data_IF_950508744205
#
_entry.id   IF_950508744205
#
_cell.length_a   1.000
_cell.length_b   1.000
_cell.length_c   1.000
_cell.angle_alpha   90.00
_cell.angle_beta   90.00
_cell.angle_gamma   90.00
#
_symmetry.space_group_name_H-M   'P 1'
#
loop_
_entity.id
_entity.type
_entity.pdbx_description
1 polymer ?
#
# COMPACT_ATOMS: atom_id res chain seq x y z
N UNK A 1 19.29 16.29 -8.15
CA UNK A 1 18.45 15.58 -8.57
C UNK A 1 17.61 14.97 -7.50
N UNK A 2 16.43 15.27 -7.30
CA UNK A 2 15.61 14.97 -6.06
C UNK A 2 14.65 13.79 -6.41
N UNK A 3 15.36 12.78 -5.93
CA UNK A 3 14.94 11.08 -6.49
C UNK A 3 14.19 11.06 -4.58
N UNK A 4 12.34 11.35 -5.09
CA UNK A 4 11.56 10.59 -4.40
C UNK A 4 11.65 9.23 -3.64
N UNK A 5 12.01 8.56 -2.93
CA UNK A 5 12.17 7.13 -2.81
C UNK A 5 10.96 6.77 -1.98
N UNK A 6 9.97 6.02 -2.64
CA UNK A 6 8.88 5.29 -2.23
C UNK A 6 9.87 3.69 -1.68
N UNK A 7 10.02 3.88 -0.27
CA UNK A 7 10.33 3.10 0.84
C UNK A 7 9.64 1.57 0.50
N UNK A 8 10.38 0.36 -0.31
CA UNK A 8 9.82 -0.52 -0.60
C UNK A 8 9.40 -1.50 1.24
N UNK A 9 8.59 -1.85 1.67
CA UNK A 9 8.19 -2.18 2.64
C UNK A 9 7.75 -3.67 2.60
N UNK A 10 8.74 -4.36 3.05
CA UNK A 10 8.48 -6.09 2.62
C UNK A 10 7.50 -6.45 3.80
N UNK A 11 6.40 -7.11 2.76
CA UNK A 11 5.21 -7.45 3.73
C UNK A 11 5.55 -9.32 4.00
N UNK A 12 5.50 -9.73 5.03
CA UNK A 12 5.64 -10.75 5.25
C UNK A 12 4.12 -11.54 5.40
N UNK A 13 3.78 -12.37 4.47
CA UNK A 13 2.38 -13.48 4.54
C UNK A 13 2.95 -14.27 5.16
N UNK A 14 2.47 -14.21 6.34
CA UNK A 14 2.20 -15.19 7.96
C UNK A 14 0.92 -16.06 7.63
N UNK A 15 1.36 -17.31 7.56
CA UNK A 15 0.10 -18.37 7.51
C UNK A 15 -0.45 -18.37 8.54
N UNK A 16 -1.19 -17.77 9.58
CA UNK A 16 -1.59 -18.17 11.13
C UNK A 16 -2.20 -19.02 11.00
N UNK A 17 -1.91 -20.39 11.85
CA UNK A 17 -2.61 -21.16 12.29
C UNK A 17 -3.94 -20.99 13.31
N UNK A 18 -4.76 -21.31 12.79
CA UNK A 18 -6.19 -21.91 13.89
C UNK A 18 -6.54 -21.32 15.15
N UNK A 19 -7.72 -20.49 14.96
CA UNK A 19 -8.81 -20.49 16.59
C UNK A 19 -10.40 -20.90 15.72
N UNK A 20 -10.92 -21.23 17.11
CA UNK A 20 -12.21 -21.82 16.84
C UNK A 20 -13.49 -21.23 16.35
N UNK A 21 -14.03 -22.30 15.26
CA UNK A 21 -15.29 -21.85 14.57
C UNK A 21 -16.68 -20.92 15.38
N UNK A 22 -16.99 -20.32 15.55
CA UNK A 22 -18.74 -20.22 15.40
C UNK A 22 -19.11 -19.64 14.12
N UNK A 23 -20.29 -20.70 13.83
CA UNK A 23 -20.94 -21.06 12.75
C UNK A 23 -21.53 -20.01 12.04
N UNK A 24 -21.34 -20.24 10.71
CA UNK A 24 -21.64 -19.60 9.63
C UNK A 24 -22.64 -18.85 9.93
N UNK A 25 -22.96 -17.37 9.91
CA UNK A 25 -24.24 -16.73 9.20
C UNK A 25 -24.79 -17.03 7.96
N UNK A 26 -25.78 -16.80 7.67
CA UNK A 26 -25.92 -16.67 6.09
C UNK A 26 -25.31 -15.69 5.50
N UNK A 27 -25.13 -16.20 4.10
CA UNK A 27 -24.02 -15.41 3.04
C UNK A 27 -25.14 -14.52 2.91
N UNK A 28 -24.75 -12.76 3.55
CA UNK A 28 -25.29 -11.86 3.19
C UNK A 28 -25.09 -11.49 1.32
N UNK A 29 -26.01 -11.08 0.87
CA UNK A 29 -26.33 -10.74 -0.46
C UNK A 29 -25.03 -9.82 -0.98
N UNK A 30 -24.56 -9.57 -2.05
CA UNK A 30 -23.89 -8.91 -2.57
C UNK A 30 -23.76 -7.49 -2.34
N UNK A 31 -23.62 -7.01 -1.59
CA UNK A 31 -23.82 -5.07 -1.47
C UNK A 31 -23.59 -4.49 -2.55
N UNK A 32 -24.60 -3.67 -2.83
CA UNK A 32 -24.61 -2.71 -3.77
C UNK A 32 -23.16 -2.20 -3.15
N UNK A 33 -22.23 -2.51 -4.32
CA UNK A 33 -20.94 -1.09 -4.36
C UNK A 33 -21.14 -0.44 -4.76
N UNK A 34 -20.62 0.94 -3.96
CA UNK A 34 -20.85 2.08 -4.26
C UNK A 34 -20.60 2.88 -5.37
N UNK A 35 -20.95 3.08 -6.02
CA UNK A 35 -20.65 3.39 -7.57
C UNK A 35 -19.51 4.64 -7.34
N UNK A 36 -18.45 4.44 -7.72
CA UNK A 36 -17.42 5.51 -7.62
C UNK A 36 -18.12 6.73 -8.14
N UNK A 37 -17.53 7.69 -8.05
CA UNK A 37 -17.84 8.74 -9.15
C UNK A 37 -16.80 9.18 -10.25
N UNK A 38 -17.42 9.82 -11.38
CA UNK A 38 -16.66 10.09 -12.58
C UNK A 38 -15.20 10.45 -12.63
N UNK A 39 -14.41 11.37 -11.71
CA UNK A 39 -13.63 11.65 -11.05
C UNK A 39 -12.52 10.62 -10.92
N UNK A 40 -13.16 10.10 -9.44
CA UNK A 40 -12.56 8.74 -8.88
C UNK A 40 -11.97 7.45 -9.67
N UNK A 41 -13.43 7.48 -10.79
CA UNK A 41 -12.97 6.29 -11.70
C UNK A 41 -11.81 6.56 -12.42
N UNK A 42 -11.56 8.01 -12.97
CA UNK A 42 -10.80 7.99 -13.77
C UNK A 42 -9.26 7.97 -13.12
N UNK A 43 -9.42 8.40 -11.73
CA UNK A 43 -7.86 8.52 -11.10
C UNK A 43 -7.39 7.02 -11.06
N UNK A 44 -8.74 5.99 -11.06
CA UNK A 44 -8.08 4.31 -10.83
C UNK A 44 -7.43 3.80 -11.86
N UNK A 45 -7.83 4.38 -12.98
CA UNK A 45 -7.36 3.74 -14.50
C UNK A 45 -6.22 4.58 -14.56
N UNK A 46 -5.93 5.94 -13.68
CA UNK A 46 -4.64 6.63 -14.03
C UNK A 46 -3.56 5.41 -12.94
N UNK A 47 -3.86 5.72 -11.97
CA UNK A 47 -3.33 4.89 -11.04
C UNK A 47 -2.86 3.65 -11.25
N UNK A 48 -3.60 2.80 -12.16
CA UNK A 48 -3.49 1.36 -12.53
C UNK A 48 -2.63 1.53 -13.49
N UNK A 49 -2.66 2.59 -14.66
CA UNK A 49 -1.44 2.71 -15.51
C UNK A 49 -0.04 3.30 -14.93
N UNK A 50 0.16 3.92 -13.63
CA UNK A 50 1.07 4.39 -13.11
C UNK A 50 1.36 2.96 -12.27
N UNK A 51 1.04 2.69 -11.65
CA UNK A 51 0.89 1.02 -11.06
C UNK A 51 1.80 -0.17 -12.15
N UNK A 52 1.53 0.03 -13.19
CA UNK A 52 2.38 -0.76 -14.43
C UNK A 52 3.66 0.17 -14.58
N UNK A 53 3.64 1.50 -14.58
CA UNK A 53 4.77 1.98 -15.21
C UNK A 53 6.10 1.58 -13.89
N UNK A 54 5.27 2.03 -13.10
CA UNK A 54 6.36 1.83 -11.84
C UNK A 54 6.43 0.24 -11.80
N UNK A 55 6.19 -0.56 -11.81
CA UNK A 55 6.01 -2.35 -11.56
C UNK A 55 7.26 -2.34 -12.78
N UNK A 56 7.41 -1.84 -14.27
CA UNK A 56 8.37 -2.08 -15.31
C UNK A 56 9.85 -1.62 -14.91
N UNK A 57 9.67 -0.40 -14.18
CA UNK A 57 10.82 0.49 -13.59
C UNK A 57 11.11 -0.45 -12.51
N UNK A 58 10.58 -1.12 -11.46
CA UNK A 58 11.19 -1.86 -10.63
C UNK A 58 11.88 -3.05 -11.14
N UNK A 59 10.74 -3.30 -12.09
CA UNK A 59 11.81 -4.92 -12.67
C UNK A 59 12.58 -4.95 -13.13
N UNK A 60 13.29 -3.74 -13.59
CA UNK A 60 14.56 -3.58 -14.47
C UNK A 60 15.58 -3.23 -13.59
N UNK A 61 15.68 -3.25 -11.95
CA UNK A 61 16.55 -2.76 -11.14
C UNK A 61 16.82 -4.25 -10.72
N UNK A 62 18.04 -4.75 -11.13
CA UNK A 62 18.71 -5.83 -10.89
C UNK A 62 18.45 -6.35 -8.83
N UNK A 63 18.77 -4.82 -8.01
CA UNK A 63 18.52 -5.32 -6.78
C UNK A 63 17.15 -5.68 -6.46
N UNK A 64 15.86 -5.47 -7.23
CA UNK A 64 14.81 -5.53 -6.59
C UNK A 64 14.65 -7.04 -6.69
N UNK A 65 13.78 -7.91 -5.83
CA UNK A 65 13.22 -9.49 -5.85
C UNK A 65 11.93 -9.30 -5.93
N UNK A 66 11.15 -9.14 -4.86
CA UNK A 66 9.84 -9.31 -4.66
C UNK A 66 9.27 -8.02 -4.89
N UNK A 67 8.32 -7.56 -5.66
CA UNK A 67 7.56 -6.04 -5.81
C UNK A 67 6.22 -6.62 -5.58
N UNK A 68 5.58 -5.82 -4.69
CA UNK A 68 4.76 -5.08 -4.29
C UNK A 68 4.06 -3.72 -4.54
N UNK A 69 3.05 -3.98 -4.84
CA UNK A 69 2.74 -2.08 -5.03
C UNK A 69 0.89 -1.65 -4.90
N UNK A 70 0.41 -1.08 -4.37
CA UNK A 70 -0.99 -0.86 -4.05
C UNK A 70 -1.00 0.56 -5.19
N UNK A 71 -1.58 0.37 -5.99
CA UNK A 71 -1.68 1.67 -7.15
C UNK A 71 -2.04 3.07 -6.52
N UNK A 72 -3.38 2.64 -5.57
CA UNK A 72 -3.90 4.00 -5.40
C UNK A 72 -3.15 4.31 -4.22
N UNK A 73 -2.54 3.51 -3.09
CA UNK A 73 -1.33 4.55 -2.40
C UNK A 73 -0.48 5.18 -2.77
N UNK A 74 0.29 4.53 -4.04
CA UNK A 74 1.13 5.22 -4.83
C UNK A 74 0.36 6.30 -5.39
N UNK A 75 -0.37 6.29 -5.80
CA UNK A 75 -1.31 7.48 -6.59
C UNK A 75 -1.23 8.56 -5.53
N UNK A 76 -1.66 8.54 -3.96
CA UNK A 76 -2.40 9.35 -2.98
C UNK A 76 -0.98 9.64 -2.26
N UNK A 77 0.25 9.24 -2.46
CA UNK A 77 1.73 9.66 -1.99
C UNK A 77 1.80 10.93 -3.21
N UNK A 78 1.87 10.83 -4.25
CA UNK A 78 1.75 11.97 -5.14
C UNK A 78 0.58 13.05 -5.22
N UNK A 79 -0.26 12.69 -4.72
CA UNK A 79 -1.73 13.48 -4.31
C UNK A 79 -0.52 14.09 -3.03
N UNK A 80 -0.22 13.98 -2.00
CA UNK A 80 0.44 14.49 -0.85
C UNK A 80 1.16 15.61 -1.22
N UNK A 81 2.15 14.75 -2.14
CA UNK A 81 3.38 15.48 -3.50
C UNK A 81 2.82 17.16 -3.51
N UNK A 82 1.88 16.54 -4.19
CA UNK A 82 1.03 18.01 -5.11
C UNK A 82 -0.27 18.83 -3.78
N UNK A 83 -0.38 18.52 -2.74
CA UNK A 83 -1.20 19.03 -2.09
C UNK A 83 0.14 20.03 -1.24
N UNK A 84 0.85 19.79 -0.63
CA UNK A 84 2.42 19.95 0.06
C UNK A 84 2.85 20.78 -0.87
N UNK A 85 3.30 20.74 -1.92
CA UNK A 85 4.41 21.42 -2.66
C UNK A 85 3.78 22.90 -3.80
N UNK A 86 4.35 23.38 -4.60
CA UNK A 86 3.99 24.42 -4.98
C UNK A 86 4.63 24.66 -6.78
N UNK A 87 4.07 24.76 -7.33
CA UNK A 87 4.66 25.30 -8.85
C UNK A 87 5.14 24.09 -9.55
N UNK A 88 6.36 24.02 -10.31
CA UNK A 88 6.75 22.55 -11.24
C UNK A 88 6.88 21.68 -9.76
N UNK A 89 7.22 21.64 -8.33
CA UNK A 89 6.75 20.45 -7.32
C UNK A 89 5.54 19.79 -7.67
N UNK A 90 4.61 20.34 -7.42
CA UNK A 90 3.41 19.96 -7.31
C UNK A 90 2.91 19.14 -8.75
N UNK A 91 3.41 20.29 -9.54
CA UNK A 91 2.91 20.07 -11.57
C UNK A 91 3.24 18.87 -11.91
N UNK A 92 4.65 18.23 -11.36
CA UNK A 92 5.73 17.11 -11.62
C UNK A 92 4.57 15.91 -10.85
N UNK A 93 4.39 16.36 -9.74
CA UNK A 93 3.12 14.71 -8.94
C UNK A 93 2.19 14.61 -9.54
N UNK A 94 1.84 15.68 -10.13
CA UNK A 94 0.71 15.46 -11.29
C UNK A 94 0.79 15.15 -12.61
N UNK A 95 1.93 15.36 -12.82
CA UNK A 95 2.44 14.74 -14.21
C UNK A 95 2.93 13.22 -14.39
N UNK A 96 3.13 12.56 -13.24
CA UNK A 96 4.06 11.31 -13.24
C UNK A 96 2.33 10.87 -12.99
N UNK A 97 1.16 11.11 -12.53
CA UNK A 97 -0.03 10.74 -12.21
C UNK A 97 -0.89 10.56 -13.53
N UNK A 98 -0.48 11.45 -14.66
CA UNK A 98 -1.17 11.50 -15.66
C UNK A 98 -2.52 12.05 -15.90
N UNK A 99 -2.34 13.10 -14.56
CA UNK A 99 -3.45 13.64 -14.12
C UNK A 99 -3.43 15.66 -14.03
N UNK A 100 -2.78 15.63 -15.51
CA UNK A 100 -2.55 17.45 -15.71
C UNK A 100 -3.36 17.94 -15.99
N UNK A 101 -4.69 17.17 -16.34
CA UNK A 101 -6.32 17.57 -16.70
C UNK A 101 -7.01 17.90 -15.74
N UNK A 102 -7.19 17.24 -14.56
CA UNK A 102 -7.80 17.74 -13.58
C UNK A 102 -7.30 18.86 -12.69
N UNK A 103 -8.40 19.07 -12.03
CA UNK A 103 -8.00 20.09 -11.09
C UNK A 103 -7.42 19.65 -10.09
N UNK A 104 -6.93 20.25 -9.07
CA UNK A 104 -6.70 19.74 -7.78
C UNK A 104 -7.61 19.44 -6.67
N UNK A 105 -8.59 19.83 -6.67
CA UNK A 105 -9.67 19.61 -5.96
C UNK A 105 -10.48 18.60 -6.48
N UNK A 106 -10.20 17.94 -7.09
CA UNK A 106 -10.89 16.74 -8.63
C UNK A 106 -9.86 15.88 -7.77
N UNK A 107 -8.48 15.71 -8.13
CA UNK A 107 -7.43 14.87 -7.71
C UNK A 107 -7.20 14.43 -6.33
N UNK A 108 -7.46 15.32 -5.51
CA UNK A 108 -7.28 15.10 -4.38
C UNK A 108 -8.94 14.44 -3.46
N UNK A 109 -9.90 14.96 -4.14
CA UNK A 109 -11.18 14.62 -3.75
C UNK A 109 -11.21 13.19 -4.19
N UNK A 110 -11.01 12.79 -5.19
CA UNK A 110 -11.11 11.73 -6.12
C UNK A 110 -10.16 10.04 -5.34
N UNK A 111 -9.48 10.79 -5.41
CA UNK A 111 -8.12 9.87 -4.57
C UNK A 111 -8.31 9.42 -2.95
N UNK A 112 -8.82 10.18 -2.40
CA UNK A 112 -9.66 10.41 -1.00
C UNK A 112 -10.60 9.19 -1.06
N UNK A 113 -11.43 9.10 -2.46
CA UNK A 113 -12.64 8.43 -2.13
C UNK A 113 -12.50 6.71 -2.85
N UNK A 114 -11.23 6.84 -3.55
CA UNK A 114 -10.47 5.83 -3.65
C UNK A 114 -9.60 4.99 -2.81
N UNK A 115 -9.22 5.94 -2.06
CA UNK A 115 -8.78 5.16 -0.15
C UNK A 115 -9.80 4.72 0.62
N UNK A 116 -11.16 5.41 0.69
CA UNK A 116 -11.92 4.99 1.84
C UNK A 116 -12.81 3.94 0.96
N UNK A 117 -12.89 3.67 -0.55
CA UNK A 117 -13.90 2.56 -1.08
C UNK A 117 -12.67 1.22 -0.72
N UNK A 118 -11.23 1.41 -0.26
CA UNK A 118 -10.63 0.27 -0.20
C UNK A 118 -10.26 -0.29 1.42
N UNK A 119 -10.66 0.80 2.18
CA UNK A 119 -10.99 0.83 3.40
C UNK A 119 -12.46 0.21 4.27
N UNK A 120 -13.08 0.28 3.22
CA UNK A 120 -14.82 -0.42 3.44
C UNK A 120 -14.66 -1.73 3.59
N UNK A 121 -14.69 -1.88 4.63
CA UNK A 121 -14.53 -3.49 5.19
C UNK A 121 -15.71 -4.23 5.30
N UNK A 122 -16.73 -3.76 4.99
CA UNK A 122 -18.42 -4.21 4.71
C UNK A 122 -18.40 -4.82 3.54
N UNK A 123 -17.70 -3.74 2.55
CA UNK A 123 -18.15 -3.58 0.76
C UNK A 123 -17.24 -5.30 -0.22
N UNK A 124 -15.99 -5.47 0.82
CA UNK A 124 -14.63 -6.36 0.18
C UNK A 124 -14.48 -7.71 1.03
N UNK A 125 -14.42 -8.87 0.69
CA UNK A 125 -14.49 -9.89 1.24
C UNK A 125 -12.65 -10.28 1.20
N UNK A 126 -12.19 -9.29 1.89
CA UNK A 126 -10.65 -9.01 2.44
C UNK A 126 -10.42 -7.99 3.61
N UNK A 127 -9.08 -8.85 4.21
CA UNK A 127 -8.54 -8.10 5.51
C UNK A 127 -8.06 -7.10 4.97
N UNK A 128 -7.89 -5.72 4.90
CA UNK A 128 -6.97 -4.47 4.24
C UNK A 128 -6.70 -3.54 5.56
N UNK A 129 -5.71 -3.17 5.94
CA UNK A 129 -4.99 -2.41 6.98
C UNK A 129 -3.89 -1.38 5.85
N UNK A 130 -4.02 -0.26 6.48
CA UNK A 130 -3.42 1.19 5.93
C UNK A 130 -3.37 2.32 6.62
N UNK A 131 -2.05 2.29 6.35
CA UNK A 131 -1.71 3.91 7.72
C UNK A 131 -0.81 4.54 6.89
N UNK A 132 -0.83 5.99 6.56
CA UNK A 132 0.06 7.01 6.08
C UNK A 132 0.78 7.61 6.69
N UNK A 133 1.48 8.34 6.82
CA UNK A 133 2.45 8.83 7.79
C UNK A 133 3.63 9.26 7.39
N UNK A 134 3.25 11.34 7.36
CA UNK A 134 4.30 11.86 7.05
C UNK A 134 5.24 12.53 8.08
N UNK A 135 6.62 11.49 8.45
CA UNK A 135 7.73 12.24 9.39
C UNK A 135 8.47 13.69 8.61
N UNK A 136 8.51 14.40 9.76
CA UNK A 136 9.80 15.39 9.27
C UNK A 136 10.48 15.59 10.69
N UNK A 137 11.57 16.29 10.41
CA UNK A 137 12.74 16.52 10.70
C UNK A 137 11.98 17.38 12.45
N UNK A 138 12.48 17.38 13.68
CA UNK A 138 12.40 18.00 15.00
C UNK A 138 12.02 19.29 14.47
N UNK A 139 13.30 20.19 13.67
CA UNK A 139 12.88 21.71 13.88
C UNK A 139 12.22 22.01 12.70
N UNK A 140 11.18 21.37 12.07
CA UNK A 140 10.26 21.71 10.81
C UNK A 140 8.79 21.82 11.62
N UNK A 141 7.65 22.46 11.71
CA UNK A 141 6.49 22.77 11.92
C UNK A 141 5.46 22.51 10.56
N UNK A 142 4.91 21.95 10.80
CA UNK A 142 3.43 21.67 9.53
C UNK A 142 2.59 22.50 9.39
N UNK A 143 2.12 23.41 8.28
CA UNK A 143 1.17 24.24 7.84
C UNK A 143 0.00 23.77 8.55
N UNK A 144 -0.73 24.28 9.49
CA UNK A 144 -2.16 23.47 9.61
C UNK A 144 -3.39 23.48 8.61
N UNK A 145 -3.09 23.80 7.45
CA UNK A 145 -4.20 23.85 5.98
C UNK A 145 -3.76 22.71 5.56
N UNK A 146 -2.63 22.20 5.35
CA UNK A 146 -1.32 20.88 4.65
C UNK A 146 -1.94 19.58 5.79
N UNK A 147 -2.21 19.98 7.22
CA UNK A 147 -2.69 18.88 8.09
C UNK A 147 -3.57 18.18 7.84
N UNK A 148 -4.19 19.40 8.02
CA UNK A 148 -6.30 19.42 7.43
C UNK A 148 -6.53 18.34 6.32
N UNK A 149 -6.22 19.39 5.01
CA UNK A 149 -6.58 18.59 4.04
C UNK A 149 -5.60 17.27 3.94
N UNK A 150 -4.85 17.01 3.98
CA UNK A 150 -3.53 15.59 3.71
C UNK A 150 -4.51 14.60 4.69
N UNK A 151 -5.07 15.03 5.84
CA UNK A 151 -5.82 14.36 7.23
C UNK A 151 -7.59 13.82 6.57
N UNK A 152 -7.76 14.79 5.82
CA UNK A 152 -8.98 15.14 4.96
C UNK A 152 -9.35 13.97 4.34
N UNK A 153 -7.95 14.18 2.91
CA UNK A 153 -8.53 13.46 2.07
C UNK A 153 -7.10 11.58 2.09
N UNK A 154 -6.50 11.76 2.51
CA UNK A 154 -5.62 10.87 2.50
C UNK A 154 -5.50 10.14 3.92
N UNK A 155 -5.98 10.11 5.01
CA UNK A 155 -6.00 9.82 6.24
C UNK A 155 -4.74 10.02 7.02
N UNK A 156 -3.85 11.06 6.25
CA UNK A 156 -2.33 11.03 6.51
C UNK A 156 -2.42 11.37 8.18
N UNK A 157 -1.20 10.69 8.87
CA UNK A 157 -0.87 11.20 10.08
C UNK A 157 0.37 12.11 9.86
N UNK A 158 0.44 13.22 10.85
CA UNK A 158 2.28 14.10 10.91
C UNK A 158 2.67 13.63 12.19
N UNK A 159 3.83 13.55 12.51
CA UNK A 159 5.12 12.90 13.40
C UNK A 159 6.59 14.13 13.40
N UNK A 160 6.75 14.65 14.40
CA UNK A 160 8.48 15.00 14.14
C UNK A 160 8.92 14.28 14.83
N UNK A 161 10.18 14.14 14.02
CA UNK A 161 10.87 13.02 14.48
C UNK A 161 12.79 13.19 14.49
N UNK A 162 13.25 13.10 15.28
CA UNK A 162 14.74 13.57 15.45
C UNK A 162 16.01 12.43 14.82
N UNK A 163 15.66 12.69 13.43
CA UNK A 163 16.70 11.77 12.42
C UNK A 163 17.99 11.53 12.85
N UNK A 164 18.68 12.57 14.09
CA UNK A 164 20.40 12.54 14.71
C UNK A 164 19.92 11.43 15.81
N UNK A 165 19.10 11.18 16.34
CA UNK A 165 18.89 9.92 16.99
C UNK A 165 18.00 9.12 16.51
N UNK A 166 19.00 7.82 15.24
CA UNK A 166 19.02 7.32 14.24
C UNK A 166 18.50 5.75 14.82
N UNK A 167 18.76 5.16 16.16
CA UNK A 167 17.88 4.30 16.52
C UNK A 167 16.16 4.57 17.27
N UNK A 168 16.37 5.49 17.83
CA UNK A 168 15.03 5.95 18.62
C UNK A 168 14.27 6.58 16.98
N UNK A 169 14.50 7.26 15.94
CA UNK A 169 13.86 7.37 14.71
C UNK A 169 13.46 5.48 14.06
N UNK A 170 14.03 5.04 14.30
CA UNK A 170 13.57 4.03 13.19
C UNK A 170 13.03 2.97 14.38
N UNK A 171 13.12 2.90 15.50
CA UNK A 171 12.17 2.30 16.39
C UNK A 171 10.91 2.85 16.31
N UNK A 172 10.62 4.16 16.33
CA UNK A 172 9.19 5.07 16.67
C UNK A 172 8.68 4.49 14.57
N UNK A 173 9.33 4.70 13.52
CA UNK A 173 8.58 4.08 12.95
C UNK A 173 8.51 2.77 12.18
N UNK A 174 9.23 1.47 13.22
CA UNK A 174 8.93 0.84 12.75
C UNK A 174 7.63 0.19 13.82
N UNK A 175 7.53 0.73 15.05
CA UNK A 175 6.74 0.62 15.82
C UNK A 175 4.94 0.66 15.48
N UNK A 176 5.40 2.11 14.97
CA UNK A 176 3.84 2.80 14.05
C UNK A 176 3.78 1.94 13.00
N UNK A 177 4.26 0.97 12.16
CA UNK A 177 4.02 0.46 11.37
C UNK A 177 3.72 -1.46 11.69
N UNK A 178 4.35 -1.72 13.38
CA UNK A 178 3.52 -2.63 13.88
C UNK A 178 1.79 -2.42 13.98
N UNK A 179 1.87 -1.51 14.87
CA UNK A 179 0.80 -1.32 15.55
C UNK A 179 -0.57 -0.81 14.42
N UNK A 180 0.22 -0.13 12.63
CA UNK A 180 -0.65 -0.28 12.11
C UNK A 180 -1.32 -1.15 11.29
N UNK A 181 -0.77 -2.19 11.10
CA UNK A 181 -0.76 -3.43 10.72
C UNK A 181 -0.95 -4.84 11.75
N UNK A 182 -1.10 -4.41 12.72
CA UNK A 182 -1.22 -5.51 14.11
C UNK A 182 -0.27 -6.18 14.42
N UNK A 183 1.19 -5.67 14.33
CA UNK A 183 1.99 -6.60 14.14
C UNK A 183 2.92 -7.69 12.62
N UNK A 184 1.65 -7.59 11.80
CA UNK A 184 1.81 -7.97 10.37
C UNK A 184 2.86 -7.18 8.97
N UNK A 185 3.18 -6.17 9.72
CA UNK A 185 4.55 -5.62 9.32
C UNK A 185 5.62 -5.17 10.62
N UNK A 186 6.42 -5.86 11.15
CA UNK A 186 7.02 -5.39 12.49
C UNK A 186 8.42 -4.36 11.90
N UNK A 187 9.22 -4.47 10.96
CA UNK A 187 9.95 -3.54 10.31
C UNK A 187 9.80 -2.95 8.90
N UNK A 188 9.86 -1.76 8.85
CA UNK A 188 9.56 -0.90 7.52
C UNK A 188 10.69 -0.63 6.82
N UNK A 189 12.14 -0.45 7.25
CA UNK A 189 13.62 -0.43 7.28
C UNK A 189 14.50 -0.56 8.47
N UNK A 190 15.70 -1.11 8.14
CA UNK A 190 16.84 -0.97 9.03
C UNK A 190 17.42 0.57 9.01
N UNK A 191 17.77 1.25 7.64
CA UNK A 191 17.99 2.16 7.92
C UNK A 191 17.25 3.06 6.68
N UNK A 192 17.91 4.63 7.35
CA UNK A 192 17.23 5.91 6.76
C UNK A 192 18.22 6.62 6.36
N UNK A 193 18.55 6.47 4.63
CA UNK A 193 19.61 7.25 4.06
C UNK A 193 19.55 8.67 4.24
N UNK A 194 18.65 9.84 3.68
CA UNK A 194 18.03 10.68 4.07
C UNK A 194 17.26 11.44 5.28
N UNK A 195 18.61 12.04 5.89
CA UNK A 195 17.81 12.33 7.59
C UNK A 195 17.51 14.22 7.31
N UNK A 196 17.24 14.69 6.26
CA UNK A 196 17.35 16.36 5.97
C UNK A 196 16.10 16.37 5.47
N UNK A 197 15.24 15.73 5.26
CA UNK A 197 14.02 15.70 4.73
C UNK A 197 13.05 15.32 5.51
N UNK A 198 11.58 15.27 4.33
CA UNK A 198 10.61 14.55 4.94
C UNK A 198 10.43 13.15 4.62
N UNK A 199 10.29 12.40 4.67
CA UNK A 199 9.79 10.96 4.81
C UNK A 199 8.02 10.65 5.08
N UNK A 200 7.94 9.97 3.93
CA UNK A 200 6.35 9.53 3.75
C UNK A 200 6.58 8.67 3.56
N UNK A 201 5.96 7.65 4.78
CA UNK A 201 5.91 5.93 5.24
C UNK A 201 4.24 5.73 5.26
N UNK A 202 4.07 4.50 4.04
CA UNK A 202 2.68 4.01 4.02
C UNK A 202 3.26 2.23 4.58
N UNK A 203 2.25 1.91 5.68
CA UNK A 203 2.34 0.93 6.06
C UNK A 203 0.98 0.11 5.87
N UNK A 204 1.36 -1.20 5.31
CA UNK A 204 0.09 -2.11 4.71
C UNK A 204 0.03 -3.23 5.09
N UNK A 205 -1.06 -4.24 4.53
CA UNK A 205 -1.77 -5.51 5.44
C UNK A 205 -2.65 -5.88 4.44
N UNK A 206 -2.14 -6.48 3.79
CA UNK A 206 -3.63 -7.62 2.83
C UNK A 206 -3.46 -8.63 3.06
N UNK A 207 -4.94 -9.39 2.82
CA UNK A 207 -4.92 -11.17 3.25
C UNK A 207 -5.88 -11.06 2.55
N UNK A 208 -6.05 -11.64 1.54
CA UNK A 208 -7.14 -12.00 0.74
C UNK A 208 -8.29 -13.15 1.20
N UNK A 209 -9.62 -12.93 1.41
CA UNK A 209 -10.28 -14.38 1.74
C UNK A 209 -10.81 -14.55 0.54
N UNK A 210 -10.63 -16.21 -0.13
CA UNK A 210 -10.90 -16.73 -1.25
C UNK A 210 -12.70 -16.54 -1.11
N UNK A 211 -13.21 -16.29 -2.29
CA UNK A 211 -14.65 -16.68 -2.32
C UNK A 211 -14.77 -18.33 -2.08
N UNK A 212 -13.96 -19.15 -2.55
CA UNK A 212 -14.16 -20.63 -2.43
C UNK A 212 -12.80 -20.71 -1.80
N UNK A 213 -12.92 -21.16 -0.39
CA UNK A 213 -11.46 -21.75 0.64
C UNK A 213 -10.93 -22.74 0.33
N UNK A 214 -9.88 -22.61 0.96
CA UNK A 214 -8.50 -24.17 0.69
C UNK A 214 -9.09 -24.65 1.91
N UNK A 215 -8.93 -25.96 1.85
CA UNK A 215 -8.79 -26.78 3.26
C UNK A 215 -8.10 -26.81 4.13
N UNK A 216 -8.16 -26.32 5.32
CA UNK A 216 -7.10 -26.13 5.96
C UNK A 216 -6.03 -27.63 6.70
N UNK A 217 -6.40 -28.50 5.97
CA UNK A 217 -5.22 -29.83 5.87
C UNK A 217 -4.98 -29.87 4.19
N UNK A 218 -4.99 -29.05 3.73
CA UNK A 218 -4.58 -29.24 2.38
C UNK A 218 -3.53 -28.06 2.05
N UNK A 219 -2.84 -28.30 2.82
CA UNK A 219 -1.22 -27.60 2.95
C UNK A 219 -0.06 -28.56 3.48
N UNK A 220 1.15 -29.02 2.39
CA UNK A 220 2.21 -29.18 2.67
C UNK A 220 3.72 -28.42 2.27
N UNK A 221 5.00 -29.31 2.68
CA UNK A 221 5.94 -28.56 2.60
C UNK A 221 6.18 -29.50 0.72
N UNK A 222 6.68 -27.67 0.01
CA UNK A 222 7.20 -28.56 -1.46
C UNK A 222 8.41 -27.10 -1.51
N UNK A 223 9.09 -27.84 -2.56
CA UNK A 223 10.02 -26.78 -2.94
C UNK A 223 9.65 -25.19 -4.10
N UNK A 224 9.81 -24.59 -3.44
CA UNK A 224 9.85 -23.25 -5.01
C UNK A 224 11.33 -23.03 -5.52
N UNK A 225 11.23 -23.07 -6.72
CA UNK A 225 12.38 -23.13 -7.77
C UNK A 225 12.48 -21.74 -7.85
N UNK A 226 13.09 -20.76 -7.39
CA UNK A 226 13.43 -19.00 -7.56
C UNK A 226 14.40 -19.19 -8.79
N UNK A 227 15.46 -20.04 -9.02
CA UNK A 227 15.98 -20.40 -10.21
C UNK A 227 16.44 -21.99 -10.06
N UNK A 228 16.84 -22.09 -11.73
CA UNK A 228 16.51 -23.29 -11.97
C UNK A 228 17.87 -24.64 -10.92
N UNK A 229 19.15 -24.12 -10.37
CA UNK A 229 19.75 -23.60 -9.40
C UNK A 229 19.53 -23.53 -7.98
N UNK A 230 18.30 -22.95 -7.84
CA UNK A 230 17.71 -22.99 -6.48
C UNK A 230 16.79 -22.51 -6.14
N UNK A 231 16.63 -23.25 -4.97
CA UNK A 231 15.48 -23.68 -4.36
C UNK A 231 15.12 -23.88 -3.18
N UNK A 232 14.10 -23.34 -2.91
CA UNK A 232 13.12 -22.84 -1.25
C UNK A 232 12.35 -23.61 -0.94
N UNK A 233 12.64 -24.24 0.50
CA UNK A 233 11.23 -24.96 1.03
C UNK A 233 10.34 -23.97 1.33
N UNK A 234 9.02 -24.46 0.88
CA UNK A 234 7.64 -23.44 1.33
C UNK A 234 6.64 -23.78 1.71
N UNK A 235 5.49 -23.39 2.58
CA UNK A 235 4.41 -24.67 3.03
C UNK A 235 3.41 -23.65 1.36
N UNK A 236 2.76 -24.99 0.78
CA UNK A 236 2.27 -24.87 -0.54
C UNK A 236 0.51 -24.88 -0.19
N UNK A 237 -0.47 -24.59 -0.69
CA UNK A 237 -1.96 -24.64 -0.26
C UNK A 237 -2.23 -25.35 -1.69
N UNK A 238 -3.23 -25.99 -1.48
CA UNK A 238 -3.81 -27.06 -2.37
C UNK A 238 -5.03 -26.91 -2.29
N UNK A 239 -5.56 -27.11 -3.62
CA UNK A 239 -7.06 -26.92 -4.21
C UNK A 239 -7.83 -27.34 -5.66
N UNK A 240 -8.81 -28.15 -5.42
CA UNK A 240 -8.99 -28.24 -7.13
C UNK A 240 -10.22 -27.77 -6.98
N UNK A 241 -10.55 -26.84 -7.94
CA UNK A 241 -12.08 -26.31 -8.39
C UNK A 241 -12.09 -25.74 -9.63
N UNK A 242 -13.12 -25.24 -10.21
CA UNK A 242 -13.38 -24.12 -11.45
C UNK A 242 -12.81 -23.22 -11.10
N UNK A 243 -11.54 -22.71 -12.16
CA UNK A 243 -11.50 -21.85 -12.11
C UNK A 243 -10.99 -20.63 -13.73
N UNK A 244 -11.36 -19.25 -14.05
CA UNK A 244 -11.06 -19.12 -15.09
C UNK A 244 -9.86 -19.60 -15.52
N UNK A 245 -9.55 -19.99 -16.49
CA UNK A 245 -8.18 -19.80 -16.77
C UNK A 245 -7.86 -20.46 -18.12
N UNK A 246 -6.67 -19.88 -19.00
CA UNK A 246 -5.78 -20.21 -20.17
C UNK A 246 -4.85 -20.16 -19.95
N UNK A 247 -4.21 -20.71 -21.61
CA UNK A 247 -3.08 -21.85 -22.08
C UNK A 247 -2.89 -21.07 -22.81
N UNK A 248 -1.32 -20.27 -23.28
CA UNK A 248 -1.26 -19.38 -24.57
C UNK A 248 -0.32 -20.26 -25.46
N UNK A 249 -0.38 -21.61 -25.36
CA UNK A 249 0.55 -22.52 -26.37
C UNK A 249 1.43 -21.75 -27.40
#
# INVERSE_FOLDING_TARGET
MRSLLLLSAFCLLEAALAAEVKKPAAAAAPGTAEKLSPKAATLAERSAGLAFSLYQAMAKDQAVENILVSPVVVASSLGLVSLGGKATTASQAKAVLSAEQLRDEEVHAGLGELLRSLSNSTARNVTWKLGSRLYGPSSVSFADDFVRSSKQHYNCEHSKINFRDKRSALQSINEWAAQTTDGKLPEVTKDVERTDGALLVNAMFFKPHWDEKFHHKMVDNRGFMVTRSYTVGVMMMHRTGLYNYYDDE
#
